data_IF_017906011124
#
_entry.id   IF_017906011124
#
_cell.length_a   1.000
_cell.length_b   1.000
_cell.length_c   1.000
_cell.angle_alpha   90.00
_cell.angle_beta   90.00
_cell.angle_gamma   90.00
#
_symmetry.space_group_name_H-M   'P 1'
#
loop_
_entity.id
_entity.type
_entity.pdbx_description
1 polymer ?
#
# COMPACT_ATOMS: atom_id res chain seq x y z
N UNK A 1 -16.96 9.14 3.21
CA UNK A 1 -15.87 8.20 3.52
C UNK A 1 -14.50 8.43 4.00
N UNK A 2 -13.87 7.91 4.78
CA UNK A 2 -12.41 8.18 5.01
C UNK A 2 -11.49 7.85 4.02
N UNK A 3 -10.85 8.37 3.53
CA UNK A 3 -9.19 7.72 2.92
C UNK A 3 -7.93 8.03 3.61
N UNK A 4 -7.61 6.92 3.37
CA UNK A 4 -6.12 6.57 3.70
C UNK A 4 -4.98 6.16 2.65
N UNK A 5 -3.92 6.62 2.90
CA UNK A 5 -2.72 6.48 2.25
C UNK A 5 -1.93 6.10 2.89
N UNK A 6 -1.06 4.93 2.96
CA UNK A 6 -0.05 4.27 3.73
C UNK A 6 1.62 4.21 2.93
N UNK A 7 2.41 4.74 3.41
CA UNK A 7 4.09 4.41 2.83
C UNK A 7 4.63 3.79 3.14
N UNK A 8 5.11 2.94 2.20
CA UNK A 8 6.06 1.82 2.33
C UNK A 8 7.23 1.91 2.22
N UNK A 9 8.09 1.40 2.73
CA UNK A 9 9.57 1.39 2.31
C UNK A 9 10.15 -0.39 2.22
N UNK A 10 10.42 -0.53 1.43
CA UNK A 10 10.65 -2.42 0.61
C UNK A 10 12.85 -2.25 1.48
N UNK A 11 12.54 -3.10 2.26
CA UNK A 11 13.92 -3.77 2.80
C UNK A 11 14.85 -5.09 1.66
N UNK A 12 16.09 -4.93 1.63
CA UNK A 12 16.45 -6.01 1.55
C UNK A 12 16.16 -7.36 1.19
N UNK A 13 15.49 -7.31 2.17
CA UNK A 13 15.12 -9.33 2.64
C UNK A 13 13.41 -9.27 2.43
N UNK A 14 12.69 -8.12 1.62
CA UNK A 14 11.40 -7.93 1.21
C UNK A 14 10.43 -8.07 2.17
N UNK A 15 11.18 -7.47 3.48
CA UNK A 15 10.05 -6.78 4.42
C UNK A 15 9.93 -5.30 4.55
N UNK A 16 8.38 -4.86 4.79
CA UNK A 16 7.54 -4.33 4.53
C UNK A 16 8.09 -3.15 5.70
N UNK A 17 8.16 -1.32 5.65
CA UNK A 17 8.35 -0.74 6.56
C UNK A 17 7.26 0.62 6.04
N UNK A 18 6.03 0.24 7.49
CA UNK A 18 4.67 1.43 6.87
C UNK A 18 5.23 2.87 8.02
N UNK A 19 5.73 3.92 6.83
CA UNK A 19 6.43 4.34 8.00
C UNK A 19 6.30 6.02 7.69
N UNK A 20 5.07 5.92 7.09
CA UNK A 20 3.69 7.02 7.20
C UNK A 20 2.59 7.36 6.57
N UNK A 21 1.47 7.65 7.27
CA UNK A 21 0.21 8.24 6.88
C UNK A 21 -0.35 8.97 6.80
N UNK A 22 -1.41 9.03 5.86
CA UNK A 22 -2.21 10.13 5.41
C UNK A 22 -3.61 9.79 5.66
N UNK A 23 -4.45 9.70 6.68
CA UNK A 23 -5.78 9.58 7.14
C UNK A 23 -6.39 10.96 7.32
N UNK A 24 -7.52 11.02 6.22
CA UNK A 24 -8.34 12.06 6.38
C UNK A 24 -9.96 11.41 6.01
N UNK A 25 -10.92 12.64 6.30
CA UNK A 25 -12.36 12.59 5.78
C UNK A 25 -12.85 13.47 5.09
N UNK A 26 -13.66 13.86 4.22
CA UNK A 26 -14.72 14.54 3.36
C UNK A 26 -13.09 15.32 2.80
N UNK A 27 -12.51 15.15 1.86
CA UNK A 27 -11.56 15.30 1.36
C UNK A 27 -12.13 15.60 -0.47
N UNK A 28 -11.83 16.38 -1.16
CA UNK A 28 -12.00 16.25 -2.81
C UNK A 28 -10.85 15.09 -3.05
N UNK A 29 -11.16 14.42 -4.59
CA UNK A 29 -9.73 13.57 -5.09
C UNK A 29 -8.56 14.63 -5.67
N UNK A 30 -8.80 15.51 -6.07
CA UNK A 30 -7.91 16.93 -6.48
C UNK A 30 -7.19 17.13 -4.46
N UNK A 31 -7.92 17.68 -3.80
CA UNK A 31 -6.96 17.60 -2.57
C UNK A 31 -5.94 16.99 -1.94
N UNK A 32 -7.10 15.73 -1.64
CA UNK A 32 -5.97 14.58 -1.09
C UNK A 32 -4.92 14.10 -2.29
N UNK A 33 -4.62 14.55 -3.64
CA UNK A 33 -3.39 14.49 -4.23
C UNK A 33 -2.81 15.43 -3.70
N UNK A 34 -2.94 16.39 -3.62
CA UNK A 34 -2.06 17.72 -3.57
C UNK A 34 -1.42 17.50 -1.97
N UNK A 35 -2.45 16.80 -0.80
CA UNK A 35 -2.07 16.36 0.47
C UNK A 35 -1.11 15.00 0.22
N UNK A 36 -0.98 14.65 -0.79
CA UNK A 36 -0.49 13.21 -1.22
C UNK A 36 1.37 13.76 -1.82
N UNK A 37 1.21 14.74 -2.60
CA UNK A 37 2.13 15.09 -2.74
C UNK A 37 3.00 15.53 -2.53
N UNK A 38 2.32 16.66 -1.23
CA UNK A 38 2.87 17.48 0.00
C UNK A 38 4.10 16.85 0.99
N UNK A 39 3.44 15.81 1.26
CA UNK A 39 3.64 14.61 2.12
C UNK A 39 4.59 13.96 1.53
N UNK A 40 5.14 13.35 -0.24
CA UNK A 40 6.06 13.11 -0.30
C UNK A 40 7.14 13.78 -0.44
N UNK A 41 6.92 14.63 -0.61
CA UNK A 41 7.92 15.99 -1.21
C UNK A 41 8.86 15.69 -2.37
N UNK A 42 10.47 15.41 -2.15
CA UNK A 42 11.42 15.16 -2.72
C UNK A 42 11.57 13.72 -2.97
N UNK A 43 10.89 12.60 -2.08
CA UNK A 43 10.94 11.32 -2.18
C UNK A 43 10.50 10.86 -3.45
N UNK A 44 11.26 9.69 -3.54
CA UNK A 44 11.33 9.44 -5.03
C UNK A 44 10.24 7.72 -4.98
N UNK A 45 8.95 7.76 -4.76
CA UNK A 45 8.23 6.96 -5.15
C UNK A 45 7.76 6.08 -6.77
N UNK A 46 7.96 4.62 -6.33
CA UNK A 46 7.97 3.58 -7.52
C UNK A 46 6.42 3.85 -7.87
N UNK A 47 5.86 3.58 -7.40
CA UNK A 47 4.88 3.73 -7.68
C UNK A 47 3.73 3.18 -6.69
N UNK A 48 2.18 3.78 -6.78
CA UNK A 48 1.38 3.43 -5.79
C UNK A 48 -0.19 2.31 -5.83
N UNK A 49 -0.48 1.94 -5.26
CA UNK A 49 -1.50 1.25 -5.65
C UNK A 49 -3.03 1.56 -4.60
N UNK A 50 -4.18 2.03 -5.64
CA UNK A 50 -5.36 2.80 -5.49
C UNK A 50 -6.36 1.80 -5.70
N UNK A 51 -6.96 1.59 -4.78
CA UNK A 51 -8.82 0.71 -5.14
C UNK A 51 -9.06 0.79 -6.56
N UNK A 52 -8.64 -0.35 -7.11
CA UNK A 52 -9.00 -0.17 -8.80
C UNK A 52 -10.98 0.36 -8.93
N UNK A 53 -11.73 0.83 -7.87
CA UNK A 53 -12.97 0.77 -7.95
C UNK A 53 -12.58 2.47 -8.17
N UNK A 54 -11.91 3.28 -8.12
CA UNK A 54 -11.55 4.65 -7.87
C UNK A 54 -11.44 4.66 -9.65
N UNK A 55 -10.95 3.74 -10.38
CA UNK A 55 -11.12 4.11 -11.84
C UNK A 55 -12.17 4.19 -12.70
N UNK A 56 -13.43 3.90 -11.75
CA UNK A 56 -14.75 4.17 -11.81
C UNK A 56 -14.98 4.68 -12.86
N UNK A 57 -15.84 5.32 -13.82
CA UNK A 57 -16.26 7.24 -14.31
C UNK A 57 -18.11 7.05 -13.87
N UNK A 58 -18.11 8.09 -12.97
CA UNK A 58 -18.98 8.58 -12.34
C UNK A 58 -20.01 8.78 -13.28
N UNK A 59 -20.90 8.59 -14.06
CA UNK A 59 -21.07 9.55 -15.31
C UNK A 59 -20.76 9.38 -16.94
N UNK A 60 -21.09 9.99 -17.59
CA UNK A 60 -20.49 10.48 -18.77
C UNK A 60 -19.56 11.83 -18.53
N UNK A 61 -19.29 12.65 -17.48
CA UNK A 61 -18.71 13.31 -16.80
C UNK A 61 -17.54 13.87 -15.93
N UNK A 62 -16.00 14.22 -17.09
CA UNK A 62 -15.44 14.37 -15.85
C UNK A 62 -14.67 13.20 -16.09
N UNK A 63 -13.45 13.25 -14.86
CA UNK A 63 -11.97 12.23 -15.06
C UNK A 63 -12.56 11.19 -13.53
N UNK A 64 -12.09 10.13 -13.38
CA UNK A 64 -12.53 9.30 -12.58
C UNK A 64 -11.50 9.75 -10.82
N UNK A 65 -11.67 9.56 -10.17
CA UNK A 65 -10.77 9.33 -9.18
C UNK A 65 -9.27 9.55 -9.05
N UNK A 66 -9.50 8.66 -9.63
CA UNK A 66 -7.68 7.78 -10.31
C UNK A 66 -7.28 8.63 -10.58
N UNK A 67 -7.99 9.35 -11.96
CA UNK A 67 -7.28 9.57 -12.97
C UNK A 67 -7.07 11.39 -12.79
N UNK A 68 -8.39 11.48 -11.56
CA UNK A 68 -8.26 13.30 -10.71
C UNK A 68 -6.45 13.20 -10.16
N UNK A 69 -6.28 12.38 -9.43
CA UNK A 69 -5.00 12.17 -8.43
C UNK A 69 -3.78 12.18 -9.03
N UNK A 70 -4.30 11.15 -10.45
CA UNK A 70 -2.83 11.45 -11.62
C UNK A 70 -2.78 12.40 -12.35
N UNK A 71 -3.41 13.05 -12.48
CA UNK A 71 -3.06 14.87 -13.25
C UNK A 71 -2.31 15.55 -12.23
N UNK A 72 -2.73 15.19 -11.05
CA UNK A 72 -1.90 15.99 -9.71
C UNK A 72 -0.45 15.43 -9.69
N UNK A 73 -0.51 14.49 -10.50
CA UNK A 73 1.54 14.22 -9.74
C UNK A 73 1.12 12.88 -9.10
N UNK A 74 0.26 12.10 -8.73
CA UNK A 74 0.38 10.86 -8.13
C UNK A 74 0.84 9.69 -8.99
N UNK A 75 1.31 9.07 -8.32
CA UNK A 75 1.91 7.27 -9.44
C UNK A 75 0.98 6.14 -8.85
N UNK A 76 -0.28 6.39 -9.53
CA UNK A 76 -1.15 5.35 -9.24
C UNK A 76 -1.12 3.93 -10.23
N UNK A 77 -1.26 2.47 -9.78
CA UNK A 77 -1.84 1.97 -10.67
C UNK A 77 -3.11 1.16 -9.62
N UNK A 78 -4.01 0.35 -10.57
CA UNK A 78 -5.31 -0.14 -9.82
C UNK A 78 -4.75 -1.30 -8.85
N UNK A 79 -5.31 -1.41 -8.24
CA UNK A 79 -5.37 -2.92 -6.84
C UNK A 79 -5.90 -4.40 -8.17
N UNK A 80 -5.14 -4.87 -7.19
CA UNK A 80 -5.59 -6.38 -7.79
C UNK A 80 -7.34 -7.06 -7.38
N UNK A 81 -8.04 -6.99 -8.73
CA UNK A 81 -9.48 -7.82 -8.44
C UNK A 81 -9.82 -9.12 -8.99
N UNK A 82 -8.86 -9.79 -9.01
CA UNK A 82 -9.11 -11.39 -9.37
C UNK A 82 -9.96 -12.14 -8.57
N UNK A 83 -10.14 -12.69 -8.71
CA UNK A 83 -11.53 -13.72 -7.92
C UNK A 83 -10.47 -14.07 -6.88
N UNK A 84 -11.03 -13.62 -5.41
CA UNK A 84 -10.50 -14.14 -4.06
C UNK A 84 -9.32 -13.28 -3.26
N UNK A 85 -9.34 -11.92 -4.24
CA UNK A 85 -8.42 -10.69 -4.14
C UNK A 85 -8.47 -10.38 -2.46
N UNK A 86 -9.27 -10.43 -2.02
CA UNK A 86 -9.58 -9.78 -0.66
C UNK A 86 -9.07 -10.94 0.73
N UNK A 87 -9.60 -12.22 0.31
CA UNK A 87 -8.69 -13.64 1.07
C UNK A 87 -7.96 -13.73 0.52
N UNK A 88 -7.11 -13.56 -0.10
CA UNK A 88 -5.53 -13.88 -0.55
C UNK A 88 -4.73 -12.61 0.00
N UNK A 89 -5.14 -11.18 -0.16
CA UNK A 89 -4.90 -10.14 0.77
C UNK A 89 -4.56 -10.00 2.32
N UNK A 90 -5.78 -10.93 2.58
CA UNK A 90 -5.94 -11.01 4.25
C UNK A 90 -4.44 -12.64 4.24
N UNK A 91 -4.79 -13.22 3.87
CA UNK A 91 -3.42 -14.19 3.96
C UNK A 91 -2.15 -13.47 3.89
N UNK A 92 -1.78 -12.52 2.90
CA UNK A 92 -0.88 -12.13 2.55
C UNK A 92 -0.64 -10.66 3.62
N UNK A 93 -1.07 -10.36 4.43
CA UNK A 93 -1.02 -9.52 5.83
C UNK A 93 -0.99 -10.50 7.13
N UNK A 94 -1.65 -11.61 7.53
CA UNK A 94 -0.98 -12.42 8.18
C UNK A 94 0.12 -12.95 8.30
N UNK A 95 0.59 -13.27 6.77
CA UNK A 95 2.19 -13.92 6.55
C UNK A 95 2.88 -12.73 7.07
N UNK A 96 2.98 -11.64 6.80
CA UNK A 96 3.85 -10.30 6.82
C UNK A 96 3.99 -10.45 8.63
N UNK A 97 2.99 -10.39 9.54
CA UNK A 97 2.48 -10.05 11.35
C UNK A 97 3.07 -11.18 11.59
N UNK A 98 3.19 -12.45 10.86
CA UNK A 98 3.96 -13.59 11.35
C UNK A 98 5.56 -13.01 11.86
N UNK A 99 6.38 -13.58 12.96
CA UNK A 99 7.03 -13.00 13.60
C UNK A 99 8.12 -14.43 12.82
N UNK A 100 9.25 -14.78 12.25
CA UNK A 100 9.76 -15.98 11.75
C UNK A 100 11.35 -15.72 12.10
N UNK A 101 12.20 -16.43 13.14
CA UNK A 101 13.53 -16.44 13.51
C UNK A 101 13.96 -15.02 14.42
N UNK A 102 12.41 -14.49 14.85
CA UNK A 102 12.71 -13.06 15.51
C UNK A 102 12.44 -11.95 14.58
N UNK A 103 12.43 -12.30 13.74
CA UNK A 103 12.10 -11.29 12.54
C UNK A 103 10.66 -10.77 11.95
N UNK A 104 9.89 -9.84 12.43
CA UNK A 104 8.32 -9.87 11.43
C UNK A 104 8.69 -9.36 9.91
N UNK A 105 7.93 -9.54 9.20
CA UNK A 105 7.98 -9.17 7.74
C UNK A 105 7.24 -8.13 7.60
N UNK A 106 6.67 -7.03 8.85
CA UNK A 106 6.13 -5.86 8.48
C UNK A 106 6.38 -4.90 9.88
N UNK A 107 7.12 -3.96 9.81
CA UNK A 107 7.04 -3.12 10.69
C UNK A 107 6.66 -1.83 10.60
N UNK A 108 5.59 -1.27 11.17
CA UNK A 108 5.05 0.14 11.41
C UNK A 108 5.23 0.89 12.12
N UNK A 109 5.56 1.85 11.88
CA UNK A 109 5.93 3.12 12.71
C UNK A 109 4.40 3.85 13.55
N UNK A 110 5.11 4.34 14.86
CA UNK A 110 4.25 4.13 15.69
C UNK A 110 2.98 5.80 15.31
N UNK A 111 3.90 6.63 14.34
CA UNK A 111 3.13 7.84 13.74
C UNK A 111 2.03 6.97 12.97
N UNK A 112 2.01 6.14 12.80
CA UNK A 112 1.05 5.18 11.86
C UNK A 112 -0.40 4.91 12.71
N UNK A 113 -0.84 5.73 13.35
CA UNK A 113 -2.06 5.62 14.44
C UNK A 113 -3.61 5.07 14.15
N UNK A 114 -3.98 5.60 12.90
CA UNK A 114 -5.07 5.12 12.32
C UNK A 114 -5.00 3.38 11.73
N UNK A 115 -4.06 3.47 11.28
CA UNK A 115 -3.41 1.67 11.20
C UNK A 115 -3.15 0.82 12.45
N UNK A 116 -2.79 1.17 13.51
CA UNK A 116 -2.18 0.51 14.37
C UNK A 116 -3.68 0.34 14.98
N UNK A 117 -4.74 1.09 15.32
CA UNK A 117 -5.71 1.16 15.80
C UNK A 117 -6.90 0.63 15.06
N UNK A 118 -6.88 0.49 14.17
CA UNK A 118 -8.24 -0.11 13.10
C UNK A 118 -7.72 -1.73 13.19
N UNK A 119 -6.21 -2.27 12.84
CA UNK A 119 -5.69 -3.12 12.46
C UNK A 119 -5.48 -3.97 14.13
N UNK A 120 -5.97 -3.53 15.16
CA UNK A 120 -6.33 -4.55 16.37
C UNK A 120 -7.46 -4.32 16.73
N UNK A 121 -8.55 -3.94 15.94
CA UNK A 121 -9.95 -3.60 16.40
C UNK A 121 -10.65 -4.67 14.94
N UNK A 122 -10.00 -5.14 13.87
CA UNK A 122 -11.12 -5.15 13.18
C UNK A 122 -11.94 -6.77 13.47
N UNK A 123 -13.19 -6.40 13.44
CA UNK A 123 -13.65 -7.85 13.65
C UNK A 123 -13.61 -8.81 12.10
N UNK A 124 -13.86 -10.02 12.42
CA UNK A 124 -14.26 -10.94 10.99
C UNK A 124 -15.19 -11.05 10.76
N UNK A 125 -15.34 -11.03 9.60
CA UNK A 125 -16.40 -10.88 9.00
C UNK A 125 -17.62 -11.99 9.33
N UNK A 126 -19.14 -11.92 9.87
CA UNK A 126 -19.68 -12.89 10.67
C UNK A 126 -20.17 -13.76 9.61
N UNK A 127 -20.49 -13.45 8.29
CA UNK A 127 -20.86 -13.92 7.16
C UNK A 127 -19.57 -14.63 6.31
N UNK A 128 -18.79 -14.61 6.86
CA UNK A 128 -17.14 -14.89 5.78
C UNK A 128 -16.39 -14.86 6.79
N UNK A 129 -16.16 -15.91 7.67
CA UNK A 129 -14.76 -15.43 8.49
C UNK A 129 -13.48 -15.98 8.25
N UNK A 130 -13.11 -15.78 6.71
CA UNK A 130 -11.79 -15.87 6.21
C UNK A 130 -11.87 -14.47 5.46
N UNK A 131 -12.87 -13.27 6.27
CA UNK A 131 -12.83 -11.93 5.58
C UNK A 131 -12.76 -11.08 6.71
N UNK A 132 -12.05 -9.63 6.60
CA UNK A 132 -12.75 -9.02 7.34
C UNK A 132 -14.32 -7.58 7.38
N UNK A 133 -15.12 -8.16 8.17
CA UNK A 133 -16.27 -6.94 8.22
C UNK A 133 -15.77 -5.62 7.56
N UNK A 134 -16.63 -5.69 6.68
CA UNK A 134 -16.46 -4.59 5.41
C UNK A 134 -17.62 -3.13 5.89
N UNK A 135 -18.52 -3.52 7.55
CA UNK A 135 -18.97 -2.32 7.65
C UNK A 135 -18.07 -1.88 9.13
N UNK A 136 -17.10 -2.27 8.84
CA UNK A 136 -15.79 -1.55 10.53
C UNK A 136 -15.07 -0.68 9.29
N UNK A 137 -14.64 0.27 9.84
CA UNK A 137 -13.58 1.34 9.93
C UNK A 137 -12.20 0.75 8.70
N UNK A 138 -12.83 -0.17 7.44
CA UNK A 138 -11.56 -0.94 7.09
C UNK A 138 -10.31 0.05 6.56
N UNK A 139 -10.84 1.05 6.05
CA UNK A 139 -9.78 1.98 5.30
C UNK A 139 -8.23 1.87 5.43
N UNK A 140 -7.67 1.89 6.32
CA UNK A 140 -6.59 1.79 6.76
C UNK A 140 -5.78 0.30 6.24
N UNK A 141 -7.06 -0.66 6.55
CA UNK A 141 -6.43 -1.93 6.63
C UNK A 141 -6.84 -2.37 5.04
N UNK A 142 -7.64 -2.16 4.21
CA UNK A 142 -7.36 -1.96 2.54
C UNK A 142 -6.03 -1.26 2.55
N UNK A 143 -5.74 -0.27 2.30
CA UNK A 143 -4.34 0.07 2.53
C UNK A 143 -3.24 -0.90 2.24
N UNK A 144 -3.07 -1.28 3.35
CA UNK A 144 -2.24 -2.45 4.20
C UNK A 144 -1.83 -3.22 3.39
N UNK A 145 -3.55 -3.77 2.73
CA UNK A 145 -3.87 -5.13 2.13
C UNK A 145 -2.86 -4.81 0.90
N UNK A 146 -3.68 -3.55 0.26
CA UNK A 146 -3.06 -3.16 -1.39
C UNK A 146 -1.84 -3.11 -1.18
N UNK A 147 -0.72 -2.93 -0.21
CA UNK A 147 0.63 -2.80 -0.01
C UNK A 147 1.51 -4.22 -0.04
N UNK A 148 0.89 -5.23 1.11
CA UNK A 148 1.17 -6.22 0.85
C UNK A 148 1.02 -7.30 -0.45
N UNK A 149 -0.04 -7.07 -1.17
CA UNK A 149 -0.55 -7.90 -2.45
C UNK A 149 0.62 -6.91 -3.21
N UNK A 150 0.54 -5.88 -3.63
CA UNK A 150 1.51 -5.85 -4.16
C UNK A 150 3.18 -5.87 -4.12
N UNK A 151 3.64 -6.79 -3.17
CA UNK A 151 4.90 -7.12 -2.79
C UNK A 151 4.62 -8.73 -1.78
N UNK A 152 4.03 -9.59 -2.31
CA UNK A 152 3.54 -10.90 -2.42
C UNK A 152 5.09 -11.61 -1.22
N UNK A 153 4.74 -12.56 -0.28
CA UNK A 153 5.92 -12.79 0.72
C UNK A 153 6.27 -14.22 0.17
N UNK A 154 5.69 -14.50 -1.55
CA UNK A 154 5.67 -15.97 -2.37
C UNK A 154 7.76 -16.23 -2.41
N UNK A 155 7.91 -17.20 -2.10
CA UNK A 155 9.90 -17.33 -2.56
C UNK A 155 10.25 -17.14 -3.93
N UNK A 156 9.50 -17.29 -4.85
CA UNK A 156 9.86 -17.28 -6.27
C UNK A 156 9.69 -15.73 -6.44
N UNK A 157 9.14 -15.00 -5.98
CA UNK A 157 9.22 -13.19 -6.28
C UNK A 157 10.40 -12.61 -5.32
N UNK A 158 10.54 -12.89 -4.14
CA UNK A 158 11.66 -12.60 -3.22
C UNK A 158 13.09 -13.17 -4.33
N UNK A 159 13.39 -13.96 -4.97
CA UNK A 159 14.38 -14.28 -4.98
C UNK A 159 14.36 -13.80 -7.02
N UNK A 160 13.44 -13.64 -7.86
CA UNK A 160 13.09 -12.40 -8.82
C UNK A 160 13.21 -11.08 -8.37
N UNK A 161 13.09 -10.86 -7.62
CA UNK A 161 13.49 -9.34 -7.24
C UNK A 161 14.71 -8.87 -6.75
N UNK A 162 15.67 -10.55 -5.79
CA UNK A 162 16.79 -10.12 -5.57
C UNK A 162 17.55 -9.65 -6.77
N UNK A 163 16.99 -10.62 -7.96
CA UNK A 163 18.00 -10.67 -9.50
C UNK A 163 17.91 -9.66 -10.10
N UNK A 164 16.75 -8.60 -9.99
CA UNK A 164 16.95 -7.74 -10.66
C UNK A 164 17.51 -6.48 -10.11
N UNK A 165 17.10 -6.31 -8.84
CA UNK A 165 17.87 -5.45 -7.75
C UNK A 165 19.71 -5.20 -7.92
N UNK A 166 20.10 -6.71 -8.31
CA UNK A 166 21.29 -7.06 -8.04
C UNK A 166 22.28 -6.90 -9.74
N UNK A 167 21.20 -6.80 -10.42
CA UNK A 167 21.74 -6.54 -11.87
C UNK A 167 21.69 -4.84 -12.54
N UNK A 168 20.63 -3.90 -11.44
CA UNK A 168 20.52 -2.51 -12.09
C UNK A 168 21.06 -1.73 -11.34
N UNK A 169 20.74 -1.85 -10.04
CA UNK A 169 20.61 -0.58 -8.80
C UNK A 169 22.48 -0.51 -8.47
N UNK A 170 23.26 -1.41 -7.77
CA UNK A 170 24.21 -1.32 -7.73
C UNK A 170 25.56 -0.63 -8.34
N UNK A 171 25.54 -0.49 -9.53
CA UNK A 171 26.24 -0.01 -10.73
C UNK A 171 25.89 1.67 -10.58
N UNK A 172 24.57 1.90 -10.46
CA UNK A 172 24.09 3.58 -10.64
C UNK A 172 24.48 4.27 -9.28
N UNK A 173 24.27 3.38 -8.18
CA UNK A 173 25.16 3.90 -7.02
C UNK A 173 26.31 4.64 -6.77
N UNK A 174 27.47 4.02 -7.14
CA UNK A 174 28.84 4.06 -6.90
C UNK A 174 29.41 4.93 -8.27
N UNK A 175 28.55 5.42 -8.93
CA UNK A 175 28.72 6.46 -9.75
C UNK A 175 28.91 7.91 -9.18
N UNK A 176 27.84 8.33 -8.18
CA UNK A 176 27.58 9.19 -7.81
C UNK A 176 27.97 10.05 -6.92
N UNK A 177 28.73 9.42 -6.15
CA UNK A 177 29.66 9.79 -4.99
C UNK A 177 30.93 9.06 -4.97
N UNK A 178 31.85 9.82 -6.14
CA UNK A 178 33.08 10.29 -6.17
C UNK A 178 34.01 10.77 -5.37
N UNK A 179 34.55 10.01 -4.32
CA UNK A 179 36.28 10.56 -3.90
C UNK A 179 37.08 9.57 -4.26
#
# INVERSE_FOLDING_TARGET
>A
SPACVLWFAVDYNNNLWIYRELYTKKVTADNFAKQVRMLENDEYIHYGVLDSSTWAKRGDVGPSIAETMIQNGCRWRPSDRSPKSRINGKLEVHKRLRVVNEEPGIRIFKTCKNLIRTLGMLPTDDRNPEDVDTNAEDHAYDALRYGCMSRPTHPKYAERFRSLISQNDFHAADNKFGY
#
